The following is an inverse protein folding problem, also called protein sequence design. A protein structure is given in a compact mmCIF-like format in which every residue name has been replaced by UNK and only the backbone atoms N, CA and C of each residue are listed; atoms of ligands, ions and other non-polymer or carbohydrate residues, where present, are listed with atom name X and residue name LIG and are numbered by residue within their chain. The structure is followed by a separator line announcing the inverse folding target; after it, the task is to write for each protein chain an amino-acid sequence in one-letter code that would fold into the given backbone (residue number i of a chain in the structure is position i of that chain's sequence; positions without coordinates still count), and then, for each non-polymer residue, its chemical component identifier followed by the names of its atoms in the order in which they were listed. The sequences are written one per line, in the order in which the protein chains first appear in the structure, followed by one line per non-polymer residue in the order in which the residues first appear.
data_IF_075432084617
#
_entry.id   IF_075432084617
#
_cell.length_a   1.000
_cell.length_b   1.000
_cell.length_c   1.000
_cell.angle_alpha   90.00
_cell.angle_beta   90.00
_cell.angle_gamma   90.00
#
_symmetry.space_group_name_H-M   'P 1'
#
loop_
_entity.id
_entity.type
_entity.pdbx_description
1 polymer ?
#
# COMPACT_ATOMS: atom_id res chain seq x y z
N UNK A 1 16.12 24.18 -3.99
CA UNK A 1 16.98 24.95 -4.41
C UNK A 1 17.64 25.02 -3.23
N UNK A 2 19.49 24.70 -2.96
CA UNK A 2 20.15 24.55 -1.75
C UNK A 2 20.42 25.39 -0.94
N UNK A 3 19.63 26.08 -0.03
CA UNK A 3 19.77 27.24 0.52
C UNK A 3 21.34 27.28 1.32
N UNK A 4 22.32 26.57 0.93
CA UNK A 4 23.93 26.11 1.51
C UNK A 4 24.53 26.99 0.65
N UNK A 5 24.90 26.94 -0.64
CA UNK A 5 25.33 27.72 -1.72
C UNK A 5 25.22 29.02 -1.55
N UNK A 6 23.72 29.47 -1.68
CA UNK A 6 23.46 30.92 -1.92
C UNK A 6 24.54 31.46 -0.97
N UNK A 7 24.37 31.70 0.25
CA UNK A 7 25.03 32.04 1.82
C UNK A 7 26.91 31.91 1.72
N UNK A 8 27.29 30.96 0.54
CA UNK A 8 28.52 30.66 0.09
C UNK A 8 29.40 31.84 -0.71
N UNK A 9 28.32 32.30 -1.99
CA UNK A 9 28.28 33.26 -2.90
C UNK A 9 27.72 35.03 -2.56
N UNK A 10 27.09 35.06 -1.25
CA UNK A 10 26.81 36.33 -0.59
C UNK A 10 28.13 37.38 -0.67
N UNK A 11 29.35 36.84 0.00
CA UNK A 11 31.12 37.80 -0.18
C UNK A 11 31.08 37.98 -1.41
N UNK A 12 31.44 37.09 -2.43
CA UNK A 12 31.31 37.79 -4.13
C UNK A 12 30.58 38.51 -4.37
N UNK A 13 29.34 38.61 -4.43
CA UNK A 13 28.84 39.39 -4.94
C UNK A 13 28.46 40.90 -4.19
N UNK A 14 28.92 40.66 -2.89
CA UNK A 14 29.44 41.96 -2.28
C UNK A 14 30.58 42.73 -2.81
N UNK A 15 31.36 42.08 -2.65
CA UNK A 15 32.96 42.54 -3.86
C UNK A 15 32.48 42.63 -5.35
N UNK A 16 32.04 42.26 -5.83
CA UNK A 16 31.62 42.77 -7.08
C UNK A 16 30.36 43.58 -7.08
N UNK A 17 30.41 44.55 -6.27
CA UNK A 17 29.47 45.54 -6.22
C UNK A 17 27.98 45.41 -6.71
N UNK A 18 27.06 44.15 -6.48
CA UNK A 18 26.45 43.40 -7.42
C UNK A 18 24.80 43.69 -6.09
N UNK A 19 25.16 43.45 -5.05
CA UNK A 19 24.55 43.65 -3.79
C UNK A 19 25.76 44.20 -2.98
N UNK A 20 24.65 45.21 -2.11
CA UNK A 20 25.09 45.86 -0.75
C UNK A 20 25.22 44.82 0.65
N UNK A 21 26.23 45.35 1.53
CA UNK A 21 26.46 44.29 2.53
C UNK A 21 24.83 44.14 3.34
N UNK A 22 24.11 45.17 3.58
CA UNK A 22 23.21 45.06 4.25
C UNK A 22 21.95 44.15 3.73
N UNK A 23 22.07 44.38 1.96
CA UNK A 23 21.20 43.42 1.18
C UNK A 23 21.53 42.12 1.50
N UNK A 24 22.83 41.57 1.58
CA UNK A 24 23.52 40.39 1.75
C UNK A 24 23.38 39.81 3.59
N UNK A 25 23.16 40.63 3.84
CA UNK A 25 22.99 40.54 5.72
C UNK A 25 21.52 39.79 5.46
N UNK A 26 20.33 40.85 5.10
CA UNK A 26 18.89 40.41 4.97
C UNK A 26 18.85 39.07 4.51
N UNK A 27 19.70 38.43 2.92
CA UNK A 27 19.09 37.36 2.38
C UNK A 27 20.30 36.29 3.08
N UNK A 28 21.33 36.57 4.36
CA UNK A 28 21.74 36.02 5.35
C UNK A 28 20.91 35.25 6.02
N UNK A 29 20.19 36.01 6.86
CA UNK A 29 19.24 35.91 7.70
C UNK A 29 17.84 35.50 7.53
N UNK A 30 17.52 35.53 5.99
CA UNK A 30 16.42 34.37 5.01
C UNK A 30 16.74 32.89 5.29
N UNK A 31 17.97 32.93 5.12
CA UNK A 31 18.52 31.47 4.56
C UNK A 31 19.37 30.91 5.56
N UNK A 32 19.61 31.87 6.80
CA UNK A 32 20.48 30.77 7.86
C UNK A 32 19.39 30.15 8.46
N UNK A 33 19.75 29.04 7.73
CA UNK A 33 18.75 27.95 7.82
C UNK A 33 18.05 27.76 9.52
N UNK A 34 17.31 28.02 9.91
CA UNK A 34 16.29 27.88 11.63
C UNK A 34 17.02 26.64 12.38
N UNK A 35 17.87 26.30 13.22
CA UNK A 35 18.70 25.45 13.78
C UNK A 35 17.65 24.70 14.38
N UNK A 36 16.49 25.24 14.55
CA UNK A 36 15.32 24.24 15.52
C UNK A 36 14.97 23.69 14.67
N UNK A 37 14.65 23.79 13.15
CA UNK A 37 14.06 22.85 12.53
C UNK A 37 14.99 21.26 12.12
N UNK A 38 15.96 21.34 12.34
CA UNK A 38 17.30 20.08 12.87
C UNK A 38 16.39 19.68 14.03
N UNK A 39 15.68 18.98 14.05
CA UNK A 39 15.49 18.22 15.79
C UNK A 39 16.55 17.15 15.62
N UNK A 40 17.19 17.58 16.78
CA UNK A 40 18.36 16.66 17.40
C UNK A 40 17.96 15.11 17.17
N UNK A 41 18.25 14.55 15.99
CA UNK A 41 18.46 13.29 15.57
C UNK A 41 18.56 12.17 16.43
N UNK A 42 19.60 12.98 17.30
CA UNK A 42 20.47 11.95 18.36
C UNK A 42 19.20 11.97 19.53
N UNK A 43 18.56 12.90 19.82
CA UNK A 43 17.79 13.30 21.06
C UNK A 43 16.29 11.85 20.75
N UNK A 44 16.18 12.61 19.17
CA UNK A 44 14.97 11.73 18.70
C UNK A 44 15.28 9.87 18.84
N UNK A 45 16.48 9.76 18.78
CA UNK A 45 16.67 8.10 18.44
C UNK A 45 16.84 7.88 19.74
N UNK A 46 17.21 8.73 21.06
CA UNK A 46 17.15 8.41 22.28
C UNK A 46 15.54 8.30 22.91
N UNK A 47 14.77 9.15 22.31
CA UNK A 47 13.60 9.43 22.81
C UNK A 47 12.54 8.17 22.18
N UNK A 48 12.46 7.37 20.56
CA UNK A 48 12.45 6.50 20.42
C UNK A 48 12.88 5.41 20.73
N UNK A 49 14.27 5.04 21.52
CA UNK A 49 14.77 3.85 22.34
C UNK A 49 14.23 3.81 23.05
N UNK A 50 14.02 5.09 23.76
CA UNK A 50 13.82 5.21 25.51
C UNK A 50 12.04 4.49 25.83
N UNK A 51 11.45 4.88 24.82
CA UNK A 51 9.60 4.85 24.21
C UNK A 51 9.41 3.32 24.11
N UNK A 52 10.35 2.47 23.28
CA UNK A 52 10.33 1.56 23.65
C UNK A 52 10.73 0.16 24.22
N UNK A 53 11.89 0.59 25.01
CA UNK A 53 12.34 0.37 26.34
C UNK A 53 11.53 0.31 27.55
N UNK A 54 10.43 1.45 27.65
CA UNK A 54 9.52 1.59 28.12
C UNK A 54 8.54 1.10 27.95
N UNK A 55 7.92 0.44 26.87
CA UNK A 55 7.23 -0.15 26.23
C UNK A 55 6.90 -1.51 26.74
N UNK A 56 8.30 -1.91 26.17
CA UNK A 56 8.76 -3.64 26.22
C UNK A 56 8.71 -3.75 27.76
N UNK A 57 9.18 -2.76 29.02
CA UNK A 57 9.26 -2.98 30.38
C UNK A 57 7.98 -3.32 30.80
N UNK A 58 6.97 -2.82 30.57
CA UNK A 58 5.44 -2.63 30.51
C UNK A 58 5.29 -4.13 30.14
N UNK A 59 5.42 -4.50 29.15
CA UNK A 59 4.95 -5.77 28.06
C UNK A 59 5.02 -6.71 29.42
N UNK A 60 6.71 -6.50 29.40
CA UNK A 60 7.17 -7.93 30.45
C UNK A 60 6.31 -7.76 31.86
N UNK A 61 6.22 -6.60 32.50
CA UNK A 61 5.72 -6.99 33.94
C UNK A 61 4.07 -7.41 33.40
N UNK A 62 3.56 -7.21 32.67
CA UNK A 62 2.32 -7.63 32.55
C UNK A 62 2.70 -9.06 32.15
N UNK A 63 3.44 -9.94 30.92
CA UNK A 63 3.75 -10.67 31.18
C UNK A 63 3.85 -12.02 31.65
N UNK A 64 4.75 -11.62 33.09
CA UNK A 64 5.08 -12.23 33.69
C UNK A 64 3.95 -12.00 34.71
N UNK A 65 3.24 -11.56 35.19
CA UNK A 65 2.20 -11.73 35.97
C UNK A 65 0.62 -11.82 35.11
N UNK A 66 0.47 -12.46 34.14
CA UNK A 66 -0.37 -12.90 33.07
C UNK A 66 -1.05 -14.21 33.41
N UNK A 67 -0.85 -15.14 33.70
CA UNK A 67 -1.00 -15.88 34.56
C UNK A 67 -1.95 -16.16 35.86
N UNK A 68 -1.74 -14.98 36.27
CA UNK A 68 -2.28 -14.96 37.71
C UNK A 68 -3.49 -13.97 37.51
N UNK A 69 -3.60 -13.33 36.13
CA UNK A 69 -4.94 -12.74 35.83
C UNK A 69 -5.91 -12.93 35.63
N UNK A 70 -7.35 -12.81 36.25
CA UNK A 70 -8.53 -13.15 35.30
C UNK A 70 -8.80 -12.66 34.21
N UNK A 71 -9.60 -13.90 33.87
CA UNK A 71 -9.94 -13.64 31.89
C UNK A 71 -10.52 -12.00 31.57
N UNK A 72 -11.16 -11.75 33.12
CA UNK A 72 -12.09 -9.94 32.36
C UNK A 72 -10.67 -9.12 32.15
N UNK A 73 -9.61 -9.42 32.98
CA UNK A 73 -8.51 -8.65 33.20
C UNK A 73 -7.94 -8.44 31.88
N UNK A 74 -7.52 -9.44 31.27
CA UNK A 74 -6.55 -10.08 30.57
C UNK A 74 -7.19 -9.07 29.02
N UNK A 75 -9.06 -9.46 29.04
CA UNK A 75 -9.14 -9.25 27.85
C UNK A 75 -9.52 -7.43 27.73
N UNK A 76 -9.37 -6.87 29.23
CA UNK A 76 -9.30 -5.34 29.27
C UNK A 76 -8.01 -5.18 28.97
N UNK A 77 -6.93 -5.32 29.35
CA UNK A 77 -5.80 -4.98 28.98
C UNK A 77 -5.59 -5.50 27.32
N UNK A 78 -6.13 -6.72 26.84
CA UNK A 78 -5.94 -6.68 25.22
C UNK A 78 -6.49 -5.60 24.56
N UNK A 79 -7.61 -4.86 25.01
CA UNK A 79 -8.11 -3.66 24.43
C UNK A 79 -7.61 -2.18 24.83
N UNK A 80 -6.48 -1.92 25.03
CA UNK A 80 -5.94 -0.54 25.90
C UNK A 80 -5.34 -0.06 24.76
N UNK A 81 -4.53 -0.95 24.22
CA UNK A 81 -3.48 -0.38 22.65
C UNK A 81 -4.61 -0.06 21.67
N UNK A 82 -5.64 -0.47 21.31
CA UNK A 82 -6.68 -0.38 20.66
C UNK A 82 -7.60 1.49 21.23
N UNK A 83 -7.70 1.25 22.36
CA UNK A 83 -8.60 2.22 22.69
C UNK A 83 -7.47 3.90 22.61
N UNK A 84 -6.09 3.84 22.87
CA UNK A 84 -5.28 4.13 22.89
C UNK A 84 -5.25 4.74 21.59
N UNK A 85 -5.67 4.11 20.52
CA UNK A 85 -4.96 4.81 18.99
C UNK A 85 -5.83 5.19 18.44
N UNK A 86 -7.15 4.12 18.88
CA UNK A 86 -8.54 5.59 18.86
C UNK A 86 -8.11 6.76 19.07
N UNK A 87 -8.27 7.15 20.48
CA UNK A 87 -7.56 8.08 20.66
C UNK A 87 -6.72 8.99 20.23
N UNK A 88 -5.48 8.79 19.51
CA UNK A 88 -4.70 9.05 19.17
C UNK A 88 -5.50 9.68 17.49
N UNK A 89 -5.77 8.44 16.90
CA UNK A 89 -6.60 8.98 15.65
C UNK A 89 -7.81 10.37 15.89
N UNK A 90 -7.90 9.99 16.79
CA UNK A 90 -9.00 11.01 16.80
C UNK A 90 -8.64 12.31 17.12
N UNK A 91 -7.70 12.66 18.08
CA UNK A 91 -6.90 13.23 18.29
C UNK A 91 -5.83 14.14 16.75
N UNK A 92 -5.69 13.81 16.24
CA UNK A 92 -4.81 13.75 14.83
C UNK A 92 -5.90 14.47 14.23
N UNK A 93 -6.82 13.85 13.93
CA UNK A 93 -8.17 14.69 13.17
C UNK A 93 -7.98 15.81 13.42
N UNK A 94 -8.65 16.14 15.02
CA UNK A 94 -9.79 17.36 15.46
C UNK A 94 -8.43 18.14 15.25
N UNK A 95 -7.39 18.01 15.64
CA UNK A 95 -6.58 18.98 16.23
C UNK A 95 -4.91 19.56 15.06
N UNK A 96 -4.62 18.32 14.39
CA UNK A 96 -3.79 18.78 13.57
C UNK A 96 -3.87 17.70 12.23
N UNK A 97 -5.09 18.29 11.36
CA UNK A 97 -6.00 17.32 10.22
C UNK A 97 -4.86 17.76 9.24
N UNK A 98 -3.69 18.54 9.27
CA UNK A 98 -2.58 19.03 8.00
C UNK A 98 -1.06 18.04 7.87
N UNK A 99 -1.36 17.85 9.59
CA UNK A 99 0.21 17.10 9.95
C UNK A 99 -0.11 15.95 9.90
N UNK A 100 0.83 15.08 8.37
CA UNK A 100 0.69 13.83 7.70
C UNK A 100 1.36 13.22 9.22
N UNK A 101 2.01 13.60 10.24
CA UNK A 101 2.80 12.17 10.80
C UNK A 101 1.76 11.96 12.30
N UNK A 102 0.71 12.95 12.46
CA UNK A 102 -0.69 12.93 12.85
C UNK A 102 -1.92 12.09 12.46
N UNK A 103 -1.72 11.51 11.03
CA UNK A 103 -2.51 10.54 10.49
C UNK A 103 -1.99 9.32 10.30
N UNK A 104 -1.14 9.03 9.92
CA UNK A 104 0.19 8.11 9.56
C UNK A 104 0.22 7.19 10.70
N UNK A 105 0.94 7.85 11.75
CA UNK A 105 1.48 7.17 12.90
C UNK A 105 0.75 6.78 13.62
N UNK A 106 -0.69 7.44 14.36
CA UNK A 106 -1.74 6.68 14.82
C UNK A 106 -2.65 5.92 14.16
N UNK A 107 -2.94 5.77 12.82
CA UNK A 107 -3.73 4.50 11.65
C UNK A 107 -2.72 3.32 12.29
N UNK A 108 -0.93 3.42 12.01
CA UNK A 108 -0.73 2.31 12.14
C UNK A 108 -0.34 1.59 13.29
N UNK A 109 -0.63 2.60 14.42
CA UNK A 109 -0.59 2.11 15.94
C UNK A 109 -2.10 1.38 16.25
N UNK A 110 -2.79 1.83 15.28
CA UNK A 110 -4.35 1.44 15.85
C UNK A 110 -4.62 -0.07 14.71
N UNK A 111 -3.79 -0.03 13.41
CA UNK A 111 -3.86 -0.87 12.91
C UNK A 111 -3.06 -2.17 13.30
N UNK A 112 -2.40 -1.94 13.66
CA UNK A 112 -1.57 -3.30 14.92
C UNK A 112 -2.00 -3.63 16.36
N UNK A 113 -1.98 -2.68 17.17
CA UNK A 113 -3.12 -2.83 17.70
C UNK A 113 -4.40 -3.69 17.58
N UNK A 114 -5.57 -3.79 16.98
CA UNK A 114 -6.70 -4.28 16.34
C UNK A 114 -6.20 -5.60 16.09
N UNK A 115 -5.12 -5.99 15.63
CA UNK A 115 -4.76 -7.76 14.97
C UNK A 115 -4.21 -8.15 16.31
N UNK A 116 -3.44 -7.09 17.00
CA UNK A 116 -2.92 -7.94 18.09
C UNK A 116 -3.90 -8.19 19.34
N UNK A 117 -4.87 -7.50 19.44
CA UNK A 117 -6.35 -7.32 20.06
C UNK A 117 -7.29 -8.99 19.39
N UNK A 118 -7.15 -9.02 18.47
CA UNK A 118 -7.64 -9.99 18.01
C UNK A 118 -7.01 -11.67 18.23
N UNK A 119 -6.16 -11.23 17.99
CA UNK A 119 -5.12 -12.57 18.78
C UNK A 119 -4.86 -12.75 19.72
N UNK A 120 -5.06 -11.95 20.66
CA UNK A 120 -5.06 -11.86 22.38
C UNK A 120 -6.29 -12.45 22.60
N UNK A 121 -7.20 -11.61 22.17
CA UNK A 121 -9.06 -11.98 22.71
C UNK A 121 -8.77 -13.46 22.17
N UNK A 122 -7.96 -14.56 20.82
CA UNK A 122 -8.63 -15.64 20.80
C UNK A 122 -7.55 -16.85 21.52
N UNK A 123 -6.77 -16.05 22.19
CA UNK A 123 -5.52 -17.07 22.97
C UNK A 123 -6.18 -16.89 24.63
N UNK A 124 -7.35 -15.66 24.99
CA UNK A 124 -7.77 -15.51 26.02
C UNK A 124 -8.62 -16.56 26.38
N UNK A 125 -9.65 -16.49 25.14
CA UNK A 125 -11.15 -17.27 25.14
C UNK A 125 -10.92 -18.67 24.57
N UNK A 126 -9.59 -19.03 24.08
CA UNK A 126 -9.38 -20.29 23.64
C UNK A 126 -10.28 -20.82 22.19
N UNK A 127 -10.29 -19.49 21.73
CA UNK A 127 -11.19 -19.16 19.97
C UNK A 127 -10.53 -20.48 19.56
N UNK A 128 -11.10 -21.40 18.78
CA UNK A 128 -10.36 -21.88 17.64
C UNK A 128 -10.90 -20.95 16.21
N UNK A 129 -9.41 -20.90 15.34
CA UNK A 129 -9.94 -20.31 14.18
C UNK A 129 -8.39 -20.72 13.39
N UNK A 130 -8.61 -20.65 11.85
CA UNK A 130 -7.87 -20.44 11.36
C UNK A 130 -7.10 -19.39 10.91
N UNK A 131 -5.82 -19.57 10.03
CA UNK A 131 -5.18 -17.77 10.36
C UNK A 131 -5.66 -17.34 9.20
N UNK A 132 -6.04 -18.02 8.05
CA UNK A 132 -7.57 -16.95 7.01
C UNK A 132 -8.14 -16.23 7.41
N UNK A 133 -8.98 -16.84 8.58
CA UNK A 133 -10.55 -16.57 9.20
C UNK A 133 -9.33 -15.36 10.00
N UNK A 134 -8.82 -15.15 10.79
CA UNK A 134 -7.83 -14.52 11.24
C UNK A 134 -7.50 -12.79 10.47
N UNK A 135 -6.47 -13.29 9.32
CA UNK A 135 -6.37 -12.47 8.45
C UNK A 135 -7.37 -11.32 7.86
N UNK A 136 -8.76 -12.35 7.51
CA UNK A 136 -10.06 -11.71 7.36
C UNK A 136 -10.78 -10.68 8.54
N UNK A 137 -10.88 -10.92 9.45
CA UNK A 137 -11.15 -10.64 10.53
C UNK A 137 -10.14 -9.00 10.63
N UNK A 138 -9.08 -9.38 11.06
CA UNK A 138 -8.33 -8.05 10.64
C UNK A 138 -8.06 -6.97 9.56
N UNK A 139 -8.45 -7.42 8.24
CA UNK A 139 -8.73 -6.78 7.43
C UNK A 139 -9.63 -5.59 7.34
N UNK A 140 -10.79 -6.15 7.70
CA UNK A 140 -12.23 -5.84 8.00
C UNK A 140 -12.17 -4.82 8.63
N UNK A 141 -10.86 -4.63 9.77
CA UNK A 141 -11.42 -3.55 11.29
C UNK A 141 -10.49 -2.91 10.55
N UNK A 142 -9.30 -2.98 9.85
CA UNK A 142 -8.46 -1.82 9.35
C UNK A 142 -9.35 -1.42 8.30
N UNK A 143 -9.96 -1.60 7.44
CA UNK A 143 -10.65 -0.78 6.50
C UNK A 143 -11.14 0.37 6.65
N UNK A 144 -11.64 0.57 7.84
CA UNK A 144 -11.94 2.28 7.92
C UNK A 144 -11.02 2.89 8.18
N UNK A 145 -9.61 2.91 8.22
CA UNK A 145 -8.34 3.32 8.45
C UNK A 145 -8.24 4.41 6.99
N UNK A 146 -8.48 3.11 6.06
CA UNK A 146 -8.34 4.18 4.65
C UNK A 146 -9.19 5.03 4.70
N UNK A 147 -10.07 5.39 4.71
CA UNK A 147 -11.20 6.30 4.61
C UNK A 147 -11.07 7.47 5.79
N UNK A 148 -10.59 6.52 7.24
CA UNK A 148 -11.31 8.29 7.97
C UNK A 148 -10.38 8.82 8.55
N UNK A 149 -8.82 8.33 8.76
CA UNK A 149 -7.69 9.51 8.35
C UNK A 149 -7.14 9.31 7.17
N UNK A 150 -7.44 8.36 6.36
CA UNK A 150 -7.44 8.43 4.94
C UNK A 150 -5.33 7.86 4.83
N UNK A 151 -4.78 7.03 5.73
CA UNK A 151 -3.69 6.86 6.13
C UNK A 151 -2.74 6.24 4.64
N UNK A 152 -1.69 6.51 4.42
CA UNK A 152 -0.99 5.81 3.07
C UNK A 152 -0.61 4.55 3.53
N UNK A 153 0.50 4.65 4.61
CA UNK A 153 1.15 3.23 5.78
C UNK A 153 -0.16 2.22 5.75
N UNK A 154 -1.53 2.42 6.49
CA UNK A 154 -2.55 1.44 6.72
C UNK A 154 -3.44 1.02 5.38
N UNK A 155 -2.90 1.76 4.47
CA UNK A 155 -3.59 1.15 3.41
C UNK A 155 -2.79 0.18 2.53
N UNK A 156 -1.41 0.59 2.77
CA UNK A 156 -0.34 -0.37 2.42
C UNK A 156 -0.48 -1.81 3.31
N UNK A 157 -0.07 -1.75 4.31
CA UNK A 157 -0.86 -2.72 5.60
C UNK A 157 -2.18 -3.82 4.73
N UNK A 158 -3.57 -2.72 4.71
CA UNK A 158 -4.25 -3.63 4.56
C UNK A 158 -4.03 -4.31 3.24
N UNK A 159 -3.63 -3.54 1.60
CA UNK A 159 -3.44 -4.43 0.44
C UNK A 159 -2.05 -5.83 0.43
N UNK A 160 -1.50 -5.46 1.47
CA UNK A 160 -0.20 -6.36 1.98
C UNK A 160 -1.09 -7.66 3.01
N UNK A 161 -1.89 -7.26 3.43
CA UNK A 161 -2.77 -8.21 4.21
C UNK A 161 -3.67 -8.77 3.79
N UNK A 162 -4.67 -8.35 2.61
CA UNK A 162 -5.71 -8.95 2.04
C UNK A 162 -4.89 -10.03 0.98
N UNK A 163 -3.51 -9.45 0.08
CA UNK A 163 -2.79 -10.21 -0.44
C UNK A 163 -2.29 -11.66 0.08
N UNK A 164 -1.91 -11.48 1.27
CA UNK A 164 -1.56 -13.07 2.54
C UNK A 164 -2.72 -13.46 2.66
N UNK A 165 -4.26 -13.17 2.58
CA UNK A 165 -5.15 -13.80 3.14
C UNK A 165 -5.57 -15.02 1.79
N UNK A 166 -5.41 -14.35 0.67
CA UNK A 166 -5.55 -14.81 -0.34
C UNK A 166 -4.99 -15.86 -1.14
N UNK A 167 -3.48 -15.74 -0.05
CA UNK A 167 -2.15 -16.85 -0.52
C UNK A 167 -2.47 -17.79 0.29
N UNK A 168 -2.92 -17.81 1.61
CA UNK A 168 -3.04 -18.89 2.82
C UNK A 168 -4.31 -19.57 2.28
N UNK A 169 -5.55 -18.94 1.74
CA UNK A 169 -6.68 -19.87 1.28
C UNK A 169 -6.34 -20.55 -0.04
N UNK A 170 -5.37 -20.01 -1.12
CA UNK A 170 -5.07 -20.59 -2.06
C UNK A 170 -3.92 -22.19 -1.91
N UNK A 171 -3.15 -21.55 -1.17
CA UNK A 171 -1.79 -22.63 0.03
C UNK A 171 -2.51 -23.63 0.35
N UNK A 172 -3.67 -23.60 1.13
CA UNK A 172 -3.98 -24.96 2.56
C UNK A 172 -5.24 -25.07 1.74
N UNK A 173 -6.23 -24.48 0.88
CA UNK A 173 -6.79 -24.73 -0.12
C UNK A 173 -6.52 -25.63 -1.26
N UNK A 174 -5.19 -26.16 -1.79
CA UNK A 174 -4.70 -26.40 -2.78
C UNK A 174 -5.57 -27.96 -3.12
N UNK A 175 -5.65 -28.19 -2.27
CA UNK A 175 -6.10 -29.81 -2.60
C UNK A 175 -8.07 -29.52 -2.62
N UNK A 176 -8.40 -28.54 -1.96
CA UNK A 176 -10.20 -28.72 -1.85
C UNK A 176 -10.20 -28.23 -3.05
N UNK A 177 -9.66 -27.24 -3.69
CA UNK A 177 -9.99 -26.40 -4.79
C UNK A 177 -10.87 -24.86 -4.52
N UNK A 178 -10.53 -24.58 -3.26
CA UNK A 178 -10.92 -23.45 -2.60
C UNK A 178 -10.47 -22.34 -3.38
N UNK A 179 -10.82 -21.53 -3.50
CA UNK A 179 -10.66 -20.39 -3.97
C UNK A 179 -11.13 -18.88 -2.98
N UNK A 180 -9.88 -17.95 -2.88
CA UNK A 180 -9.98 -16.47 -2.07
C UNK A 180 -11.28 -15.44 -2.61
N UNK A 181 -12.82 -16.00 -2.87
CA UNK A 181 -13.45 -15.03 -3.23
C UNK A 181 -13.69 -13.54 -2.46
N UNK A 182 -13.38 -13.84 -0.98
CA UNK A 182 -13.42 -12.52 -0.08
C UNK A 182 -11.90 -11.40 -0.77
N UNK A 183 -11.08 -11.76 -0.79
CA UNK A 183 -10.10 -11.12 -1.78
C UNK A 183 -10.57 -10.14 -3.02
N UNK A 184 -11.65 -10.79 -3.62
CA UNK A 184 -12.64 -9.39 -4.88
C UNK A 184 -13.45 -8.35 -3.81
N UNK A 185 -14.14 -8.55 -3.04
CA UNK A 185 -14.65 -7.16 -2.19
C UNK A 185 -13.87 -6.70 -1.31
N UNK A 186 -12.70 -7.06 -0.71
CA UNK A 186 -11.69 -6.53 -0.29
C UNK A 186 -10.66 -5.62 -1.03
N UNK A 187 -10.36 -5.96 -2.12
CA UNK A 187 -9.92 -5.27 -3.31
C UNK A 187 -10.71 -4.05 -3.72
N UNK A 188 -11.94 -4.24 -3.94
CA UNK A 188 -12.81 -2.98 -4.62
C UNK A 188 -13.06 -2.74 -3.13
N UNK A 189 -13.24 -2.84 -1.92
CA UNK A 189 -13.16 -1.55 -1.03
C UNK A 189 -12.13 -1.29 -0.41
N UNK A 190 -11.06 -0.98 -1.22
CA UNK A 190 -10.06 0.02 -1.30
C UNK A 190 -9.98 0.83 -2.71
N UNK A 191 -10.21 0.34 -3.38
CA UNK A 191 -10.81 1.20 -5.13
C UNK A 191 -11.23 2.91 -4.88
N UNK A 192 -12.11 3.26 -4.04
CA UNK A 192 -12.58 4.51 -3.86
C UNK A 192 -11.53 4.92 -2.94
N UNK A 193 -10.58 4.42 -2.18
CA UNK A 193 -9.42 5.27 -1.63
C UNK A 193 -8.25 5.40 -2.59
N UNK A 194 -8.13 4.86 -3.17
CA UNK A 194 -7.02 4.94 -4.88
C UNK A 194 -7.26 6.10 -5.51
N UNK A 195 -8.98 6.11 -6.00
CA UNK A 195 -9.29 7.03 -6.66
C UNK A 195 -9.43 8.64 -5.67
N UNK A 196 -9.65 8.34 -4.71
CA UNK A 196 -10.07 9.74 -3.93
C UNK A 196 -8.04 10.50 -4.25
N UNK A 197 -7.63 9.34 -3.80
CA UNK A 197 -5.89 9.87 -3.73
C UNK A 197 -5.26 10.28 -5.06
N UNK A 198 -5.72 9.28 -6.07
CA UNK A 198 -5.50 9.76 -7.67
C UNK A 198 -5.67 11.11 -7.94
N UNK A 199 -6.94 11.39 -7.65
CA UNK A 199 -7.63 12.98 -7.81
C UNK A 199 -6.96 14.35 -6.95
N UNK A 200 -6.26 13.62 -5.62
CA UNK A 200 -6.05 14.84 -4.48
C UNK A 200 -4.46 14.75 -4.81
N UNK A 201 -3.65 13.77 -4.86
CA UNK A 201 -2.13 13.89 -4.91
C UNK A 201 -1.72 12.96 -5.78
N UNK A 202 -1.92 12.84 -7.30
CA UNK A 202 -1.88 11.78 -8.13
C UNK A 202 -0.30 11.80 -8.51
N UNK A 203 0.11 13.38 -8.65
CA UNK A 203 1.64 13.38 -9.28
C UNK A 203 2.78 12.82 -8.08
N UNK A 204 1.94 12.58 -6.71
CA UNK A 204 2.80 12.36 -5.04
C UNK A 204 3.68 11.41 -5.48
N UNK A 205 4.74 11.05 -4.84
CA UNK A 205 5.80 9.61 -4.78
C UNK A 205 4.93 8.44 -3.75
N UNK A 206 3.60 9.28 -2.93
CA UNK A 206 2.96 8.55 -1.77
C UNK A 206 2.36 7.42 -3.10
N UNK A 207 1.64 8.56 -4.16
CA UNK A 207 0.61 7.91 -5.18
C UNK A 207 1.18 6.90 -5.95
N UNK A 208 2.67 7.36 -6.05
CA UNK A 208 3.50 6.08 -6.76
C UNK A 208 3.16 4.72 -6.29
N UNK A 209 3.92 4.94 -5.45
CA UNK A 209 3.69 3.18 -4.38
C UNK A 209 2.65 3.14 -3.97
N UNK A 210 1.64 3.93 -3.97
CA UNK A 210 -0.17 3.08 -3.66
C UNK A 210 -0.13 2.21 -4.97
N UNK A 211 0.15 2.92 -6.17
CA UNK A 211 -0.27 2.54 -7.78
C UNK A 211 0.36 0.89 -7.50
N UNK A 212 1.99 1.17 -7.19
CA UNK A 212 2.64 0.19 -7.26
C UNK A 212 2.37 -1.09 -6.48
N UNK A 213 1.47 -0.96 -5.18
CA UNK A 213 0.50 -1.86 -4.12
C UNK A 213 0.21 -2.76 -4.69
N UNK A 214 -0.79 -1.45 -5.41
CA UNK A 214 -2.18 -1.96 -5.71
C UNK A 214 -1.87 -2.71 -7.27
N UNK A 215 -1.30 -2.36 -7.93
CA UNK A 215 -0.74 -3.07 -8.86
C UNK A 215 -0.71 -4.52 -8.80
N UNK A 216 0.50 -4.81 -7.52
CA UNK A 216 1.42 -6.14 -6.99
C UNK A 216 0.28 -6.94 -6.64
N UNK A 217 -0.56 -6.09 -5.84
CA UNK A 217 -2.07 -7.10 -5.04
C UNK A 217 -2.66 -7.48 -5.97
N UNK A 218 -3.13 -6.44 -7.18
CA UNK A 218 -4.34 -7.19 -8.07
C UNK A 218 -3.53 -8.49 -8.85
N UNK A 219 -2.58 -7.90 -9.33
CA UNK A 219 -1.54 -9.16 -10.30
C UNK A 219 -1.28 -10.48 -9.59
N UNK A 220 -0.96 -10.11 -7.88
CA UNK A 220 -0.99 -11.77 -7.74
C UNK A 220 -1.90 -12.39 -7.13
N UNK A 221 -2.56 -11.60 -6.83
CA UNK A 221 -4.47 -12.03 -6.20
C UNK A 221 -4.90 -12.59 -7.67
N UNK A 222 -4.84 -12.15 -8.82
CA UNK A 222 -5.58 -12.90 -9.89
C UNK A 222 -4.89 -14.01 -10.19
N UNK A 223 -3.75 -14.22 -9.56
CA UNK A 223 -3.12 -15.65 -9.92
C UNK A 223 -3.35 -16.71 -9.12
N UNK A 224 -4.14 -16.15 -8.26
CA UNK A 224 -4.42 -17.32 -6.80
C UNK A 224 -5.89 -17.82 -7.27
N UNK A 225 -6.76 -17.30 -7.95
CA UNK A 225 -7.72 -17.87 -8.57
C UNK A 225 -8.18 -19.23 -9.72
N UNK A 226 -6.70 -19.73 -10.30
CA UNK A 226 -6.18 -20.39 -11.10
C UNK A 226 -6.20 -21.99 -9.95
N UNK A 227 -6.69 -23.09 -10.77
CA UNK A 227 -7.10 -23.86 -9.85
C UNK A 227 -5.78 -25.02 -10.61
N UNK A 228 -5.87 -25.16 -12.01
CA UNK A 228 -5.14 -25.69 -12.73
C UNK A 228 -4.47 -25.05 -13.66
N UNK A 229 -3.13 -24.83 -14.26
CA UNK A 229 -2.37 -24.30 -15.19
C UNK A 229 -2.85 -24.74 -16.61
N UNK A 230 -4.18 -24.13 -17.38
CA UNK A 230 -4.44 -24.58 -19.25
C UNK A 230 -3.87 -23.38 -19.79
N UNK A 231 -3.53 -23.81 -21.13
CA UNK A 231 -3.40 -22.75 -22.00
C UNK A 231 -4.17 -21.88 -22.36
N UNK A 232 -5.85 -22.23 -21.76
CA UNK A 232 -6.29 -20.44 -21.58
C UNK A 232 -6.15 -19.43 -20.91
N UNK A 233 -5.51 -20.02 -19.87
CA UNK A 233 -5.23 -18.92 -18.80
C UNK A 233 -3.72 -17.93 -18.77
N UNK A 234 -3.31 -18.66 -20.33
CA UNK A 234 -2.36 -17.42 -20.91
C UNK A 234 -3.04 -16.69 -20.96
N UNK A 235 -4.05 -16.68 -22.06
CA UNK A 235 -4.67 -15.69 -22.50
C UNK A 235 -5.49 -14.18 -21.71
N UNK A 236 -5.97 -15.22 -20.71
CA UNK A 236 -6.40 -14.65 -19.26
C UNK A 236 -5.92 -13.48 -18.80
N UNK A 237 -4.39 -14.31 -18.53
CA UNK A 237 -3.28 -13.13 -18.37
C UNK A 237 -2.78 -12.42 -19.01
N UNK A 238 -2.50 -12.89 -20.24
CA UNK A 238 -2.20 -11.95 -21.16
C UNK A 238 -3.15 -10.56 -21.74
N UNK A 239 -4.52 -10.78 -21.12
CA UNK A 239 -5.84 -10.11 -21.41
C UNK A 239 -5.22 -8.90 -20.31
N UNK A 240 -5.33 -9.37 -18.89
CA UNK A 240 -4.66 -8.78 -17.48
C UNK A 240 -3.73 -7.73 -17.67
N UNK A 241 -2.49 -8.55 -18.18
CA UNK A 241 -1.49 -7.24 -18.71
C UNK A 241 -1.44 -6.57 -19.24
N UNK A 242 -1.84 -6.92 -20.33
CA UNK A 242 -2.65 -5.64 -21.50
C UNK A 242 -3.41 -4.22 -20.59
N UNK A 243 -4.36 -4.93 -19.92
CA UNK A 243 -4.94 -4.02 -19.42
C UNK A 243 -4.35 -2.88 -18.49
N UNK A 244 -3.19 -3.71 -17.89
CA UNK A 244 -2.61 -3.17 -16.64
C UNK A 244 -1.83 -1.73 -17.66
N UNK A 245 -0.97 -2.23 -18.70
CA UNK A 245 -0.46 -1.48 -19.72
C UNK A 245 -0.97 -0.20 -19.81
N UNK A 246 -2.47 -0.37 -20.09
CA UNK A 246 -3.26 0.57 -20.86
C UNK A 246 -4.03 1.52 -19.66
N UNK A 247 -3.46 1.24 -18.45
CA UNK A 247 -3.80 2.18 -17.08
C UNK A 247 -3.75 3.80 -17.65
N UNK A 248 -2.29 3.77 -17.79
CA UNK A 248 -2.15 5.58 -17.85
C UNK A 248 -2.62 6.22 -19.30
N UNK A 249 -3.64 5.38 -20.13
CA UNK A 249 -4.12 6.30 -21.35
C UNK A 249 -5.71 6.03 -20.60
N UNK A 250 -6.06 5.46 -19.86
CA UNK A 250 -7.85 5.72 -19.42
C UNK A 250 -8.27 6.95 -18.68
N UNK A 251 -7.12 7.88 -18.29
CA UNK A 251 -7.37 9.20 -17.61
C UNK A 251 -7.25 10.10 -18.65
N UNK A 252 -7.82 11.05 -19.08
CA UNK A 252 -7.77 12.39 -19.63
C UNK A 252 -7.34 13.36 -18.51
N UNK A 253 -5.85 14.15 -19.04
CA UNK A 253 -5.69 15.38 -17.99
C UNK A 253 -5.25 15.88 -16.82
N UNK A 254 -4.30 14.78 -16.54
CA UNK A 254 -3.13 15.22 -15.16
C UNK A 254 -2.05 13.92 -15.57
N UNK A 255 -1.26 14.31 -14.94
CA UNK A 255 0.37 13.10 -14.89
C UNK A 255 0.21 12.69 -13.73
N UNK A 256 -0.43 11.60 -13.75
CA UNK A 256 -0.39 10.64 -13.03
C UNK A 256 0.40 9.70 -13.03
N UNK A 257 1.01 9.43 -11.56
CA UNK A 257 1.57 8.57 -11.45
C UNK A 257 1.61 6.81 -11.71
N UNK A 258 0.93 6.67 -12.70
CA UNK A 258 -0.12 5.22 -13.06
C UNK A 258 1.27 4.63 -13.62
N UNK A 259 2.45 4.70 -13.70
CA UNK A 259 3.36 3.73 -14.44
C UNK A 259 3.75 2.91 -13.81
N UNK A 260 3.41 2.39 -12.06
CA UNK A 260 4.18 1.35 -11.80
C UNK A 260 2.94 -0.27 -12.55
N UNK A 261 1.70 0.39 -13.34
CA UNK A 261 0.88 -0.48 -13.50
C UNK A 261 1.12 -1.15 -14.88
N UNK A 262 1.62 -0.06 -15.82
CA UNK A 262 2.70 -0.80 -16.79
C UNK A 262 3.95 -1.22 -16.48
N UNK A 263 4.81 -1.19 -15.46
CA UNK A 263 5.68 -2.24 -14.90
C UNK A 263 5.46 -3.31 -14.96
N UNK A 264 4.36 -3.44 -13.80
CA UNK A 264 4.17 -4.84 -13.66
C UNK A 264 3.33 -5.52 -15.00
N UNK A 265 2.45 -4.53 -15.68
CA UNK A 265 1.55 -5.43 -16.95
C UNK A 265 2.94 -5.99 -17.69
N UNK A 266 3.87 -4.92 -18.29
CA UNK A 266 5.14 -5.29 -18.89
C UNK A 266 5.58 -6.24 -18.77
N UNK A 267 6.18 -6.34 -17.42
CA UNK A 267 6.77 -7.60 -16.86
C UNK A 267 6.21 -8.70 -16.86
N UNK A 268 4.87 -8.66 -16.44
CA UNK A 268 4.12 -10.22 -16.60
C UNK A 268 3.95 -10.45 -17.84
N UNK A 269 3.62 -9.58 -18.93
CA UNK A 269 3.65 -9.61 -20.78
C UNK A 269 4.73 -10.66 -20.54
N UNK A 270 6.17 -10.09 -20.65
CA UNK A 270 7.46 -10.49 -21.22
C UNK A 270 7.93 -12.26 -20.19
N UNK A 271 7.45 -11.94 -19.13
CA UNK A 271 7.60 -13.13 -18.57
C UNK A 271 6.74 -14.32 -19.40
N UNK A 272 4.92 -13.99 -19.22
CA UNK A 272 4.41 -14.98 -20.31
C UNK A 272 5.16 -15.27 -21.30
N UNK A 273 5.64 -14.29 -22.31
CA UNK A 273 6.00 -14.73 -23.67
C UNK A 273 7.74 -15.04 -23.35
N UNK A 274 7.93 -15.44 -22.39
CA UNK A 274 9.11 -15.86 -22.22
C UNK A 274 9.18 -17.48 -21.97
N UNK A 275 8.38 -17.42 -21.06
CA UNK A 275 8.44 -18.98 -20.34
C UNK A 275 7.22 -19.68 -21.63
N UNK A 276 6.53 -19.21 -22.41
CA UNK A 276 5.34 -20.12 -23.19
C UNK A 276 6.00 -20.25 -24.27
N UNK A 277 7.25 -19.40 -24.55
CA UNK A 277 8.10 -19.70 -25.98
C UNK A 277 8.68 -20.84 -25.88
N UNK A 278 8.98 -21.78 -24.77
CA UNK A 278 9.59 -23.06 -24.44
C UNK A 278 8.74 -23.94 -24.86
N UNK A 279 8.95 -25.18 -25.67
CA UNK A 279 7.99 -26.17 -25.91
C UNK A 279 7.51 -26.80 -25.05
N UNK A 280 8.43 -27.15 -24.06
CA UNK A 280 8.22 -28.17 -22.82
C UNK A 280 6.23 -27.94 -21.90
N UNK A 281 6.39 -26.37 -21.80
CA UNK A 281 5.57 -26.12 -21.25
C UNK A 281 4.27 -26.64 -21.91
N UNK A 282 4.02 -26.28 -23.33
CA UNK A 282 2.88 -26.86 -24.09
C UNK A 282 2.68 -28.43 -23.72
N UNK A 283 3.57 -29.34 -23.50
CA UNK A 283 3.48 -30.67 -23.27
C UNK A 283 3.23 -31.14 -22.40
N UNK A 284 3.42 -30.33 -20.85
CA UNK A 284 2.38 -30.50 -19.68
C UNK A 284 1.12 -30.47 -19.46
N UNK A 285 -0.03 -29.93 -20.41
CA UNK A 285 -1.04 -29.35 -20.38
C UNK A 285 -2.26 -30.17 -20.72
N UNK A 286 -2.75 -30.94 -19.24
CA UNK A 286 -4.03 -31.49 -19.54
C UNK A 286 -5.23 -31.18 -20.03
N UNK A 287 -6.03 -31.05 -21.13
CA UNK A 287 -7.13 -30.33 -21.21
C UNK A 287 -8.12 -30.73 -20.98
N UNK A 288 -8.18 -31.56 -19.49
CA UNK A 288 -9.41 -32.37 -18.92
C UNK A 288 -10.44 -31.03 -18.09
N UNK A 289 -9.89 -30.34 -17.81
CA UNK A 289 -10.27 -29.27 -16.45
C UNK A 289 -10.94 -27.99 -17.31
N UNK A 290 -12.36 -28.04 -17.04
CA UNK A 290 -12.51 -26.41 -17.82
C UNK A 290 -13.34 -25.04 -16.70
N UNK A 291 -13.07 -25.63 -15.28
CA UNK A 291 -13.77 -25.01 -14.66
C UNK A 291 -13.61 -23.59 -13.97
N UNK A 292 -12.44 -22.77 -14.57
CA UNK A 292 -11.51 -21.84 -14.78
C UNK A 292 -11.84 -21.11 -16.39
N UNK A 293 -12.51 -21.07 -17.02
CA UNK A 293 -12.99 -20.65 -17.98
C UNK A 293 -14.08 -18.97 -17.87
N UNK A 294 -14.70 -19.77 -16.62
CA UNK A 294 -15.86 -17.71 -16.42
C UNK A 294 -14.65 -16.83 -15.85
N UNK A 295 -13.71 -17.19 -15.15
CA UNK A 295 -12.95 -16.41 -14.86
C UNK A 295 -11.97 -16.10 -15.70
N UNK A 296 -11.38 -16.87 -17.03
CA UNK A 296 -10.97 -16.24 -18.01
C UNK A 296 -11.83 -15.31 -19.13
N UNK A 297 -12.66 -15.40 -19.03
CA UNK A 297 -13.39 -14.84 -19.62
C UNK A 297 -13.94 -13.44 -19.28
N UNK A 298 -13.84 -13.64 -17.80
CA UNK A 298 -13.92 -11.79 -17.16
C UNK A 298 -12.29 -11.14 -17.20
N UNK A 299 -11.19 -11.83 -17.43
CA UNK A 299 -10.34 -11.07 -17.36
C UNK A 299 -10.18 -10.51 -19.11
N UNK A 300 -10.52 -11.88 -19.76
CA UNK A 300 -10.84 -11.26 -21.54
C UNK A 300 -11.69 -10.12 -21.58
N UNK A 301 -12.68 -9.21 -20.89
CA UNK A 301 -13.31 -8.61 -20.76
C UNK A 301 -13.01 -7.48 -20.51
N UNK A 302 -12.15 -7.65 -19.10
CA UNK A 302 -11.49 -6.68 -18.54
C UNK A 302 -10.27 -5.96 -19.51
N UNK A 303 -9.34 -6.44 -20.33
CA UNK A 303 -9.31 -6.64 -21.28
C UNK A 303 -9.26 -5.72 -22.26
N UNK A 304 -10.53 -6.22 -23.13
CA UNK A 304 -11.23 -5.59 -23.89
C UNK A 304 -11.38 -3.97 -23.69
N UNK A 305 -12.94 -4.20 -22.65
CA UNK A 305 -12.85 -2.70 -21.97
C UNK A 305 -11.94 -1.94 -21.96
N UNK A 306 -10.53 -2.42 -20.94
CA UNK A 306 -9.52 -1.19 -21.03
C UNK A 306 -8.98 -0.61 -22.16
N UNK A 307 -9.02 -1.90 -23.60
CA UNK A 307 -8.55 -1.38 -24.65
C UNK A 307 -9.45 -0.39 -25.49
N UNK A 308 -10.83 -0.49 -25.33
CA UNK A 308 -11.95 0.05 -25.82
C UNK A 308 -11.64 1.74 -25.20
N UNK A 309 -11.44 1.66 -23.81
CA UNK A 309 -11.26 3.16 -23.00
C UNK A 309 -10.39 3.47 -23.41
N UNK A 310 -9.48 3.08 -23.62
CA UNK A 310 -8.03 3.85 -24.08
C UNK A 310 -7.71 4.04 -25.23
N UNK A 311 -8.73 3.41 -26.45
CA UNK A 311 -8.71 3.85 -27.72
C UNK A 311 -9.41 4.55 -28.13
N UNK A 312 -10.15 5.60 -27.01
CA UNK A 312 -11.13 6.74 -27.15
C UNK A 312 -10.08 7.57 -26.76
N UNK A 313 -9.39 7.64 -26.35
CA UNK A 313 -8.17 8.63 -25.64
C UNK A 313 -6.80 8.64 -26.12
N UNK A 314 -6.52 7.83 -26.78
CA UNK A 314 -5.07 7.37 -28.07
C UNK A 314 -5.17 7.74 -29.20
N UNK A 315 -4.33 8.51 -30.34
CA UNK A 315 -3.75 8.23 -31.19
C UNK A 315 -3.21 7.37 -31.12
N UNK A 316 -3.18 6.25 -31.71
CA UNK A 316 -2.39 5.11 -31.99
C UNK A 316 -0.68 5.61 -33.00
N UNK A 317 0.10 5.22 -31.83
CA UNK A 317 1.49 5.21 -32.10
C UNK A 317 2.12 6.63 -32.59
N UNK A 318 1.28 8.11 -31.39
CA UNK A 318 2.01 9.17 -31.84
C UNK A 318 2.98 9.54 -31.05
N UNK A 319 2.91 8.91 -29.84
CA UNK A 319 3.71 9.15 -28.50
C UNK A 319 4.38 8.45 -27.42
N UNK A 320 5.64 7.80 -27.05
CA UNK A 320 6.44 6.83 -26.30
C UNK A 320 7.01 7.90 -25.10
N UNK A 321 6.18 7.59 -23.71
CA UNK A 321 5.67 6.94 -22.77
C UNK A 321 4.61 8.13 -22.45
N UNK A 322 4.42 8.86 -22.80
CA UNK A 322 3.66 9.74 -22.00
C UNK A 322 2.30 10.78 -23.29
N UNK A 323 1.04 10.97 -22.57
CA UNK A 323 0.26 12.07 -23.27
C UNK A 323 0.60 13.33 -22.63
N UNK A 324 0.99 14.32 -23.55
CA UNK A 324 1.16 15.42 -23.17
C UNK A 324 -0.40 16.23 -23.08
N UNK A 325 -0.26 17.28 -21.61
CA UNK A 325 -1.41 17.73 -21.73
C UNK A 325 -2.42 17.75 -20.28
#
# INVERSE_FOLDING_TARGET
MNGPWITQVLPELVREGLITADQAERIRARYAADPQRSGNRMLLVFAILGSLLVGLGIILIIAHNWDDLGRGTRTAIAFVPVVLGQGLVLYGIIRSPEVAAWREGPAVLLASALCACVSLIAQIHHIGGSLEGYLLTCAVLILPLLYVPGSFCAALGYLAMITWYAWIVRFEGFSTGERPWWFVPLLLAAVPFYLREARRNGTGAAFLWLSFFFALSTGLGSQLFYTDWTPAHVLGLAALAAAFTLVPWSHAGRELRTWPWVLIGGATMLLIMCVFSFRPVWEEFDMKDRADWPLIGVYIAIGTVAYVLASRTREPFERWPYPEG
#
